data_IF_051564712322
#
_entry.id   IF_051564712322
#
_cell.length_a   1.000
_cell.length_b   1.000
_cell.length_c   1.000
_cell.angle_alpha   90.00
_cell.angle_beta   90.00
_cell.angle_gamma   90.00
#
_symmetry.space_group_name_H-M   'P 1'
#
loop_
_entity.id
_entity.type
_entity.pdbx_description
1 polymer ?
#
# COMPACT_ATOMS: atom_id res chain seq x y z
N UNK A 1 2.34 4.38 6.45
CA UNK A 1 1.25 4.04 6.61
C UNK A 1 0.55 2.21 6.39
N UNK A 2 0.26 2.13 7.32
CA UNK A 2 0.21 0.28 7.19
C UNK A 2 -0.65 0.05 6.03
N UNK A 3 -0.75 -0.99 5.64
CA UNK A 3 -1.99 -1.24 4.26
C UNK A 3 -3.64 -1.39 4.68
N UNK A 4 -3.60 -1.43 5.82
CA UNK A 4 -5.12 -1.67 6.53
C UNK A 4 -5.21 0.47 6.52
N UNK A 5 -3.98 1.03 6.97
CA UNK A 5 -4.33 2.60 6.60
C UNK A 5 -4.60 3.02 5.39
N UNK A 6 -3.61 2.41 4.70
CA UNK A 6 -4.20 2.97 3.24
C UNK A 6 -5.50 2.55 2.72
N UNK A 7 -5.66 1.25 2.99
CA UNK A 7 -6.83 0.84 2.46
C UNK A 7 -7.94 1.82 3.35
N UNK A 8 -8.22 2.29 4.35
CA UNK A 8 -9.08 2.95 4.79
C UNK A 8 -8.75 4.41 4.00
N UNK A 9 -8.01 5.14 4.11
CA UNK A 9 -7.86 6.31 3.34
C UNK A 9 -8.24 6.51 1.86
N UNK A 10 -7.67 5.30 1.24
CA UNK A 10 -8.11 5.09 -0.89
C UNK A 10 -9.73 4.89 -0.65
N UNK A 11 -9.94 4.22 0.24
CA UNK A 11 -11.35 3.17 0.22
C UNK A 11 -11.26 1.78 -0.69
N UNK A 12 -10.12 2.08 -1.00
CA UNK A 12 -9.45 0.58 -1.92
C UNK A 12 -9.77 -0.71 -1.10
N UNK A 13 -10.10 -1.87 -1.80
CA UNK A 13 -9.95 -3.20 -1.23
C UNK A 13 -8.20 -3.26 -1.17
N UNK A 14 -7.74 -4.14 -0.28
CA UNK A 14 -6.46 -4.89 0.02
C UNK A 14 -5.52 -5.32 -1.11
N UNK A 15 -7.35 -5.79 -2.02
CA UNK A 15 -6.18 -6.90 -3.65
C UNK A 15 -6.09 -5.66 -4.15
N UNK A 16 -6.76 -4.68 -4.03
CA UNK A 16 -6.67 -3.47 -5.34
C UNK A 16 -5.36 -3.07 -4.71
N UNK A 17 -4.95 -2.37 -3.87
CA UNK A 17 -3.65 -2.60 -3.80
C UNK A 17 -2.34 -3.41 -3.59
N UNK A 18 -2.71 -4.47 -3.82
CA UNK A 18 -2.17 -5.42 -4.17
C UNK A 18 -1.55 -5.67 -5.10
N UNK A 19 -2.90 -5.33 -6.33
CA UNK A 19 -2.51 -5.56 -7.59
C UNK A 19 -1.61 -4.51 -8.27
N UNK A 20 -2.14 -3.48 -7.79
CA UNK A 20 -1.22 -1.93 -7.75
C UNK A 20 0.14 -1.72 -7.69
N UNK A 21 0.42 -2.31 -6.46
CA UNK A 21 1.94 -3.07 -6.24
C UNK A 21 2.12 -3.87 -6.98
N UNK A 22 1.80 -5.24 -7.78
CA UNK A 22 2.17 -5.70 -8.81
C UNK A 22 2.51 -5.57 -10.01
N UNK A 23 1.27 -4.50 -10.62
CA UNK A 23 1.65 -3.51 -11.37
C UNK A 23 2.39 -2.42 -11.14
N UNK A 24 2.99 -2.31 -10.39
CA UNK A 24 4.39 -1.38 -9.73
C UNK A 24 3.26 0.11 -9.86
N UNK A 25 2.33 0.33 -9.97
CA UNK A 25 1.57 1.62 -10.42
C UNK A 25 1.92 2.41 -8.50
N UNK A 26 2.31 1.81 -7.55
CA UNK A 26 2.57 1.60 -6.25
C UNK A 26 3.96 1.25 -5.81
N UNK A 27 4.51 2.09 -5.20
CA UNK A 27 6.21 1.30 -4.45
C UNK A 27 6.21 1.40 -3.00
N UNK A 28 5.47 0.41 -2.20
CA UNK A 28 5.31 1.20 -0.71
C UNK A 28 6.78 0.95 -0.39
N UNK A 29 7.28 1.26 0.70
CA UNK A 29 8.86 1.00 1.02
C UNK A 29 8.80 -0.07 2.08
N UNK A 30 9.25 -1.45 1.61
CA UNK A 30 9.52 -2.71 2.42
C UNK A 30 10.44 -2.21 3.83
N UNK A 31 9.89 -2.34 4.75
CA UNK A 31 10.51 -2.74 5.90
C UNK A 31 11.02 -3.77 6.53
N UNK A 32 11.85 -3.89 7.01
CA UNK A 32 12.76 -5.16 7.45
C UNK A 32 11.68 -6.33 8.09
N UNK A 33 10.55 -5.79 8.51
CA UNK A 33 9.86 -6.87 9.47
C UNK A 33 8.39 -7.76 8.57
N UNK A 34 8.67 -6.94 7.35
CA UNK A 34 7.98 -7.48 6.17
C UNK A 34 6.43 -6.90 6.20
N UNK A 35 6.37 -5.81 7.01
CA UNK A 35 5.30 -4.73 6.75
C UNK A 35 5.77 -3.85 5.61
N UNK A 36 4.87 -3.25 5.13
CA UNK A 36 5.00 -2.23 3.53
C UNK A 36 4.65 -0.99 4.20
N UNK A 37 5.61 0.05 4.20
CA UNK A 37 4.76 1.83 4.25
C UNK A 37 4.77 2.42 3.36
N UNK A 38 3.13 2.46 3.33
CA UNK A 38 2.62 3.31 1.71
C UNK A 38 2.75 5.02 2.39
N UNK A 39 3.63 5.88 1.50
CA UNK A 39 3.50 6.80 1.64
C UNK A 39 2.00 7.87 1.37
N UNK A 40 1.90 9.07 2.04
CA UNK A 40 0.58 9.83 1.98
C UNK A 40 0.87 10.16 0.62
N UNK A 41 1.77 10.13 -0.77
CA UNK A 41 1.89 10.24 -2.29
C UNK A 41 1.32 9.36 -2.88
N UNK A 42 0.67 8.08 -2.11
CA UNK A 42 0.94 6.77 -2.65
C UNK A 42 -1.06 6.53 -2.48
N UNK A 43 -1.24 6.71 -1.88
CA UNK A 43 -2.80 6.74 -0.60
C UNK A 43 -3.91 7.72 -1.12
#
# INVERSE_FOLDING_TARGET
MVLNEASRASGLTRKAIEYYIEQGLIQPQSQDHGYRDFSAAEV
#
